data_IF_956419061694
#
_entry.id   IF_956419061694
#
_cell.length_a   1.000
_cell.length_b   1.000
_cell.length_c   1.000
_cell.angle_alpha   90.00
_cell.angle_beta   90.00
_cell.angle_gamma   90.00
#
_symmetry.space_group_name_H-M   'P 1'
#
loop_
_entity.id
_entity.type
_entity.pdbx_description
1 polymer ?
#
# COMPACT_ATOMS: atom_id res chain seq x y z
N UNK A 1 -19.73 -6.44 8.21
CA UNK A 1 -19.10 -5.75 7.46
C UNK A 1 -17.73 -6.30 7.53
N UNK A 2 -17.04 -6.48 6.26
CA UNK A 2 -15.40 -7.11 6.59
C UNK A 2 -14.65 -5.55 6.67
N UNK A 3 -13.35 -6.19 7.98
CA UNK A 3 -13.07 -5.05 8.13
C UNK A 3 -12.48 -4.53 6.82
N UNK A 4 -12.58 -3.27 7.25
CA UNK A 4 -12.08 -2.23 6.45
C UNK A 4 -10.49 -1.78 6.73
N UNK A 5 -9.97 -1.98 5.78
CA UNK A 5 -8.48 -2.36 5.77
C UNK A 5 -7.76 -0.59 4.98
N UNK A 6 -8.61 0.39 5.40
CA UNK A 6 -8.36 1.50 5.24
C UNK A 6 -6.91 2.14 5.27
N UNK A 7 -6.41 1.49 6.36
CA UNK A 7 -5.04 2.18 7.13
C UNK A 7 -4.05 0.54 7.22
N UNK A 8 -3.16 0.17 6.69
CA UNK A 8 -1.99 -0.21 6.68
C UNK A 8 -0.84 0.17 7.80
N UNK A 9 -0.64 -0.45 8.99
CA UNK A 9 0.14 0.71 9.78
C UNK A 9 1.27 -0.49 10.54
N UNK A 10 2.81 0.00 10.71
CA UNK A 10 3.80 -0.72 10.91
C UNK A 10 4.16 -0.12 12.29
N UNK A 11 4.74 -1.49 12.75
CA UNK A 11 5.42 -1.01 14.38
C UNK A 11 6.50 -0.34 14.32
N UNK A 12 7.18 0.82 14.20
CA UNK A 12 8.59 1.47 13.87
C UNK A 12 9.30 1.72 15.58
N UNK A 13 10.85 1.40 15.42
CA UNK A 13 11.58 2.12 16.90
C UNK A 13 11.10 1.38 17.82
N UNK A 14 12.58 1.24 19.18
CA UNK A 14 12.77 0.40 20.30
C UNK A 14 11.44 0.27 20.93
N UNK A 15 10.13 1.20 20.88
CA UNK A 15 8.94 1.45 21.33
C UNK A 15 7.65 0.48 20.53
N UNK A 16 8.23 -0.11 19.38
CA UNK A 16 6.69 -0.07 18.83
C UNK A 16 5.82 0.50 18.41
N UNK A 17 6.17 1.49 18.30
CA UNK A 17 5.03 2.33 18.07
C UNK A 17 4.27 2.07 16.88
N UNK A 18 2.67 2.23 17.04
CA UNK A 18 2.20 2.26 15.44
C UNK A 18 2.37 3.26 14.54
N UNK A 19 2.73 3.63 13.45
CA UNK A 19 3.14 4.20 12.20
C UNK A 19 2.45 3.62 11.59
N UNK A 20 1.79 5.00 10.99
CA UNK A 20 1.47 5.34 9.94
C UNK A 20 2.58 5.62 8.59
N UNK A 21 2.97 5.63 7.28
CA UNK A 21 3.38 6.14 5.98
C UNK A 21 2.46 7.08 5.91
N UNK A 22 3.25 8.47 5.59
CA UNK A 22 2.94 9.71 5.39
C UNK A 22 2.02 9.89 3.81
N UNK A 23 2.67 9.13 3.02
CA UNK A 23 2.32 8.68 1.71
C UNK A 23 0.90 8.06 1.81
N UNK A 24 0.82 7.45 3.00
CA UNK A 24 -0.68 6.24 2.57
C UNK A 24 -2.03 7.58 3.12
N UNK A 25 -1.38 8.90 3.09
CA UNK A 25 -2.59 10.09 3.43
C UNK A 25 -3.03 11.35 2.78
N UNK A 26 -4.25 11.51 2.44
CA UNK A 26 -4.48 12.59 1.64
C UNK A 26 -4.99 13.99 1.98
N UNK A 27 -5.82 14.97 1.89
CA UNK A 27 -6.18 16.05 2.56
C UNK A 27 -7.00 15.93 3.35
N UNK A 28 -7.62 14.62 3.23
CA UNK A 28 -8.59 14.17 4.07
C UNK A 28 -8.57 12.92 4.98
N UNK A 29 -7.24 12.31 4.73
CA UNK A 29 -6.93 11.30 5.46
C UNK A 29 -6.85 10.11 4.99
N UNK A 30 -6.76 8.43 5.11
CA UNK A 30 -5.87 7.96 4.49
C UNK A 30 -6.84 7.48 3.26
N UNK A 31 -5.93 7.49 2.09
CA UNK A 31 -5.86 7.43 0.47
C UNK A 31 -6.83 5.82 -0.04
N UNK A 32 -8.19 5.80 -0.13
CA UNK A 32 -9.37 5.03 -0.06
C UNK A 32 -8.98 3.77 -1.24
N UNK A 33 -8.02 5.02 -2.41
CA UNK A 33 -7.24 3.95 -3.81
C UNK A 33 -6.65 2.79 -3.20
N UNK A 34 -6.17 3.07 -2.03
CA UNK A 34 -4.92 2.27 -1.23
C UNK A 34 -5.77 0.44 -0.37
N UNK A 35 -7.00 0.86 -0.08
CA UNK A 35 -7.38 -0.59 0.52
C UNK A 35 -7.77 -1.79 -0.68
N UNK A 36 -8.33 -1.43 -1.99
CA UNK A 36 -8.31 -2.52 -2.88
C UNK A 36 -6.80 -3.02 -3.01
N UNK A 37 -5.89 -2.66 -3.14
CA UNK A 37 -4.70 -2.90 -3.06
C UNK A 37 -3.95 -3.80 -1.75
N UNK A 38 -3.97 -3.23 -0.74
CA UNK A 38 -4.11 -4.09 0.72
C UNK A 38 -5.06 -4.75 0.59
N UNK A 39 -6.28 -5.30 0.55
CA UNK A 39 -6.92 -6.87 0.25
C UNK A 39 -6.10 -7.63 -0.35
N UNK A 40 -5.42 -7.44 -1.76
CA UNK A 40 -4.78 -8.39 -2.32
C UNK A 40 -3.73 -8.85 -2.02
N UNK A 41 -2.97 -7.52 -1.62
CA UNK A 41 -1.83 -8.29 -1.24
C UNK A 41 -2.02 -9.27 0.25
N UNK A 42 -2.93 -8.84 1.01
CA UNK A 42 -2.83 -9.98 2.46
C UNK A 42 -3.79 -11.00 1.64
N UNK A 43 -4.03 -11.28 0.71
CA UNK A 43 -5.49 -12.06 0.54
C UNK A 43 -3.68 -13.16 -0.10
N UNK A 44 -2.83 -12.46 -0.63
CA UNK A 44 -1.35 -13.14 -0.50
C UNK A 44 -0.92 -13.80 0.38
N UNK A 45 -1.44 -13.42 1.34
CA UNK A 45 -0.74 -13.79 2.87
C UNK A 45 0.46 -13.27 3.38
N UNK A 46 0.53 -11.51 2.37
CA UNK A 46 1.57 -10.34 3.24
C UNK A 46 1.26 -10.21 4.34
N UNK A 47 2.09 -9.60 5.24
CA UNK A 47 1.75 -8.80 6.78
C UNK A 47 2.10 -7.19 5.86
N UNK A 48 1.56 -6.33 7.49
CA UNK A 48 1.52 -5.05 6.82
C UNK A 48 2.58 -4.25 6.85
N UNK A 49 3.94 -5.08 7.48
CA UNK A 49 5.34 -4.69 7.11
C UNK A 49 5.77 -5.09 5.82
N UNK A 50 5.50 -6.26 4.97
CA UNK A 50 5.36 -6.80 3.86
C UNK A 50 4.74 -6.01 2.26
N UNK A 51 3.39 -5.49 3.21
CA UNK A 51 2.72 -4.91 2.03
C UNK A 51 3.44 -3.15 2.70
N UNK A 52 3.77 -2.57 3.56
CA UNK A 52 4.83 -1.66 3.39
C UNK A 52 5.90 -1.56 2.28
N UNK A 53 6.63 -2.51 2.76
CA UNK A 53 7.79 -2.52 1.39
C UNK A 53 7.22 -2.36 0.39
N UNK A 54 6.01 -3.96 -0.08
CA UNK A 54 5.94 -3.63 -1.50
C UNK A 54 5.27 -2.34 -2.28
N UNK A 55 4.85 -1.46 -1.32
CA UNK A 55 4.49 -0.45 -1.94
C UNK A 55 5.17 0.69 -1.94
N UNK A 56 6.57 0.82 -1.36
CA UNK A 56 7.67 1.39 -1.62
C UNK A 56 8.45 0.85 -2.53
N UNK A 57 8.54 -0.60 -2.97
CA UNK A 57 9.44 -1.37 -3.31
C UNK A 57 9.92 -0.11 -4.59
N UNK A 58 10.92 -0.10 -5.28
CA UNK A 58 11.42 -0.03 -6.73
C UNK A 58 10.91 -0.25 -7.75
N UNK A 59 10.28 -0.04 -8.64
CA UNK A 59 9.98 -0.39 -10.08
C UNK A 59 9.82 0.49 -11.03
N UNK A 60 10.73 0.52 -12.10
CA UNK A 60 10.93 1.56 -13.16
C UNK A 60 9.71 1.26 -14.21
N UNK A 61 9.04 0.26 -14.50
CA UNK A 61 8.04 0.15 -15.30
C UNK A 61 7.05 0.14 -14.94
N UNK A 62 6.46 0.96 -13.81
CA UNK A 62 5.47 1.56 -13.16
C UNK A 62 4.68 2.62 -13.49
N UNK A 63 3.97 3.59 -14.75
CA UNK A 63 3.20 4.09 -14.86
C UNK A 63 3.51 5.36 -13.79
N UNK A 64 3.81 6.61 -13.61
CA UNK A 64 3.11 7.62 -12.49
C UNK A 64 4.18 7.88 -11.79
N UNK A 65 5.06 7.01 -11.49
CA UNK A 65 6.60 6.79 -10.42
C UNK A 65 6.86 5.40 -10.36
N UNK A 66 8.30 5.50 -9.56
CA UNK A 66 9.12 4.37 -9.65
C UNK A 66 8.66 3.57 -8.34
N UNK A 67 7.60 3.58 -7.47
CA UNK A 67 6.89 2.91 -6.35
C UNK A 67 5.24 2.86 -6.73
N UNK A 68 4.69 1.25 -6.01
CA UNK A 68 3.47 1.74 -6.29
C UNK A 68 2.61 2.59 -5.26
N UNK A 69 3.04 3.10 -4.39
CA UNK A 69 2.58 4.64 -3.83
C UNK A 69 2.63 5.60 -5.13
N UNK A 70 3.98 5.66 -5.44
CA UNK A 70 3.69 7.16 -6.33
C UNK A 70 2.59 7.00 -7.63
N UNK A 71 3.05 5.69 -7.90
CA UNK A 71 1.90 5.18 -9.27
C UNK A 71 0.53 5.67 -8.97
N UNK A 72 -0.08 5.16 -7.48
CA UNK A 72 -0.99 4.84 -7.23
C UNK A 72 -1.38 6.59 -6.90
N UNK A 73 -0.63 7.18 -6.28
CA UNK A 73 -0.80 9.17 -6.05
C UNK A 73 -0.94 9.73 -7.63
N UNK A 74 -0.34 8.84 -8.53
CA UNK A 74 0.01 9.65 -9.72
C UNK A 74 -1.85 9.34 -10.74
N UNK A 75 -2.76 8.12 -10.29
CA UNK A 75 -3.57 7.87 -10.63
C UNK A 75 -4.15 6.04 -11.24
N UNK A 76 -2.54 5.71 -11.67
CA UNK A 76 -2.56 4.14 -12.22
C UNK A 76 -2.93 3.26 -10.72
N UNK A 77 -3.80 3.40 -10.40
CA UNK A 77 -4.03 2.22 -8.77
C UNK A 77 -4.69 0.61 -9.89
N UNK A 78 -5.14 0.60 -11.37
CA UNK A 78 -5.73 -0.13 -11.52
C UNK A 78 -4.17 -0.95 -11.77
N UNK A 79 -3.67 -0.49 -12.71
CA UNK A 79 -2.26 -0.76 -12.80
C UNK A 79 -1.05 -1.68 -11.51
N UNK A 80 -1.09 -0.57 -10.46
CA UNK A 80 -0.98 -1.67 -9.07
C UNK A 80 -1.77 -2.64 -8.48
N UNK A 81 -3.08 -2.62 -8.97
CA UNK A 81 -4.21 -3.64 -8.36
C UNK A 81 -3.20 -4.78 -9.15
N UNK A 82 -3.25 -4.67 -10.13
CA UNK A 82 -2.79 -5.92 -11.09
C UNK A 82 -1.55 -6.69 -11.04
N UNK A 83 -0.25 -6.17 -10.67
CA UNK A 83 0.71 -6.77 -10.19
C UNK A 83 0.43 -7.00 -8.41
N UNK A 84 -0.01 -6.36 -7.52
CA UNK A 84 -0.69 -6.89 -6.67
C UNK A 84 -1.08 -8.54 -6.68
N UNK A 85 -2.03 -8.51 -7.83
CA UNK A 85 -2.84 -10.09 -8.18
C UNK A 85 -1.62 -11.27 -8.48
N UNK A 86 -0.56 -10.26 -8.90
CA UNK A 86 0.33 -11.62 -9.79
C UNK A 86 1.79 -11.80 -8.44
N UNK A 87 1.87 -11.36 -7.52
CA UNK A 87 2.74 -11.65 -6.26
C UNK A 87 2.06 -12.99 -5.47
N UNK A 88 0.92 -13.97 -6.25
CA UNK A 88 0.59 -15.16 -5.46
C UNK A 88 1.34 -16.12 -5.55
#
# INVERSE_FOLDING_TARGET
MLDERQLVAVRRGERKVLSVPVDFLGEDGPLPELAGTFTVLSDNAFDDEEIVEWMFAHDETLPGGPTPIAAIRAGFKTEVRRRAMEEA
#
